data_IF_981275085369
#
_entry.id   IF_981275085369
#
_cell.length_a   1.000
_cell.length_b   1.000
_cell.length_c   1.000
_cell.angle_alpha   90.00
_cell.angle_beta   90.00
_cell.angle_gamma   90.00
#
_symmetry.space_group_name_H-M   'P 1'
#
loop_
_entity.id
_entity.type
_entity.pdbx_description
1 polymer ?
#
# COMPACT_ATOMS: atom_id res chain seq x y z
N UNK A 1 21.90 -2.69 -14.99
CA UNK A 1 21.17 -2.89 -16.05
C UNK A 1 20.45 -2.07 -16.82
N UNK A 2 19.58 -1.41 -17.51
CA UNK A 2 18.80 -0.83 -17.70
C UNK A 2 17.85 -1.77 -18.34
N UNK A 3 16.50 -1.23 -18.12
CA UNK A 3 15.46 -1.71 -18.47
C UNK A 3 14.33 -2.84 -17.69
N UNK A 4 15.16 -3.04 -16.93
CA UNK A 4 13.85 -3.88 -16.05
C UNK A 4 13.92 -3.02 -14.31
N UNK A 5 12.66 -3.42 -14.26
CA UNK A 5 12.42 -2.45 -12.73
C UNK A 5 11.53 -3.61 -12.23
N UNK A 6 11.46 -3.85 -11.03
CA UNK A 6 10.64 -4.54 -10.00
C UNK A 6 9.86 -3.37 -9.13
N UNK A 7 8.07 -4.02 -9.66
CA UNK A 7 7.54 -3.47 -8.71
C UNK A 7 6.93 -4.03 -7.69
N UNK A 8 6.99 -4.62 -6.30
CA UNK A 8 6.60 -5.33 -5.65
C UNK A 8 5.11 -4.74 -4.83
N UNK A 9 4.45 -5.76 -5.29
CA UNK A 9 3.18 -5.54 -4.86
C UNK A 9 2.44 -6.59 -3.78
N UNK A 10 3.47 -7.49 -3.70
CA UNK A 10 2.85 -8.50 -2.03
C UNK A 10 2.56 -7.93 -0.41
N UNK A 11 2.72 -6.72 -0.67
CA UNK A 11 2.25 -6.23 0.97
C UNK A 11 1.00 -5.98 0.78
N UNK A 12 0.93 -5.32 -0.11
CA UNK A 12 -0.74 -4.75 -0.63
C UNK A 12 -1.39 -5.99 -1.02
N UNK A 13 -1.20 -6.60 -2.72
CA UNK A 13 -1.98 -7.53 -3.22
C UNK A 13 -1.73 -9.01 -2.39
N UNK A 14 -0.48 -9.17 -2.18
CA UNK A 14 -0.53 -10.38 -1.58
C UNK A 14 -1.36 -10.41 -0.35
N UNK A 15 -1.89 -9.93 0.48
CA UNK A 15 -2.23 -9.40 1.84
C UNK A 15 -3.40 -9.39 2.01
N UNK A 16 -4.22 -8.51 0.85
CA UNK A 16 -5.78 -7.46 0.77
C UNK A 16 -6.65 -8.79 0.50
N UNK A 17 -6.82 -10.02 -0.05
CA UNK A 17 -7.73 -10.85 -0.13
C UNK A 17 -7.80 -11.87 0.86
N UNK A 18 -6.98 -12.13 1.94
CA UNK A 18 -6.03 -13.13 2.63
C UNK A 18 -7.97 -13.26 3.39
N UNK A 19 -8.08 -14.47 3.84
CA UNK A 19 -8.97 -14.53 4.55
C UNK A 19 -9.10 -14.42 6.12
N UNK A 20 -7.79 -14.63 6.23
CA UNK A 20 -7.16 -14.20 7.89
C UNK A 20 -6.93 -13.19 8.11
N UNK A 21 -7.02 -12.51 9.09
CA UNK A 21 -6.14 -11.51 9.47
C UNK A 21 -5.15 -10.98 9.79
N UNK A 22 -3.84 -10.33 9.05
CA UNK A 22 -2.47 -9.68 8.62
C UNK A 22 -2.06 -8.72 9.90
N UNK A 23 -1.41 -9.06 11.15
CA UNK A 23 -1.08 -8.41 11.80
C UNK A 23 -0.28 -7.06 11.61
N UNK A 24 -0.23 -5.71 12.18
CA UNK A 24 0.15 -4.84 11.94
C UNK A 24 2.26 -4.83 11.39
N UNK A 25 2.26 -5.65 12.83
CA UNK A 25 3.66 -5.69 12.92
C UNK A 25 4.29 -6.59 11.90
N UNK A 26 3.86 -7.57 11.41
CA UNK A 26 3.97 -8.21 10.03
C UNK A 26 4.26 -7.77 8.87
N UNK A 27 3.13 -6.70 8.74
CA UNK A 27 3.13 -6.44 7.43
C UNK A 27 4.17 -5.32 7.25
N UNK A 28 4.74 -4.33 8.25
CA UNK A 28 5.96 -3.65 8.29
C UNK A 28 7.04 -4.15 8.13
N UNK A 29 7.03 -5.62 8.83
CA UNK A 29 8.33 -6.52 9.15
C UNK A 29 8.55 -6.91 7.25
N UNK A 30 7.11 -7.11 6.83
CA UNK A 30 7.61 -8.09 5.53
C UNK A 30 8.00 -7.24 4.46
N UNK A 31 7.74 -5.47 4.23
CA UNK A 31 8.00 -4.47 3.81
C UNK A 31 9.52 -4.27 3.85
N UNK A 32 10.23 -4.37 5.34
CA UNK A 32 11.50 -4.01 5.82
C UNK A 32 12.40 -5.73 5.06
N UNK A 33 11.56 -6.73 5.11
CA UNK A 33 12.81 -8.25 4.46
C UNK A 33 12.51 -7.61 2.68
N UNK A 34 11.59 -7.05 2.09
CA UNK A 34 11.68 -6.88 0.72
C UNK A 34 12.55 -5.73 0.22
N UNK A 35 12.91 -4.30 1.77
CA UNK A 35 13.66 -3.59 1.15
C UNK A 35 15.16 -4.07 1.55
N UNK A 36 14.98 -5.47 2.53
CA UNK A 36 16.55 -5.60 2.67
C UNK A 36 17.15 -6.58 1.68
N UNK A 37 15.99 -6.92 0.63
CA UNK A 37 16.60 -8.45 -0.41
C UNK A 37 16.88 -7.41 -1.88
N UNK A 38 16.85 -6.10 -1.63
CA UNK A 38 17.14 -5.16 -2.62
C UNK A 38 16.16 -4.71 -3.29
N UNK A 39 14.71 -4.98 -2.76
CA UNK A 39 13.42 -4.19 -3.76
C UNK A 39 13.17 -2.29 -3.15
N UNK A 40 13.55 -1.56 -4.37
CA UNK A 40 13.00 -0.22 -4.07
C UNK A 40 12.08 0.38 -4.73
N UNK A 41 10.88 -0.28 -4.85
CA UNK A 41 9.87 0.32 -5.05
C UNK A 41 8.83 -0.98 -4.93
N UNK A 42 8.03 -0.52 -3.76
CA UNK A 42 6.78 -0.99 -3.08
C UNK A 42 5.79 -0.38 -3.07
N UNK A 43 4.91 -1.55 -3.21
CA UNK A 43 3.04 -0.67 -2.95
C UNK A 43 2.69 -1.62 -1.67
N UNK A 44 3.25 -0.52 -0.43
CA UNK A 44 3.09 -0.80 0.67
C UNK A 44 1.44 -1.29 1.78
N UNK A 45 0.63 -0.39 0.62
CA UNK A 45 -0.88 -0.66 1.40
C UNK A 45 -1.86 0.12 0.90
N UNK A 46 -3.18 -0.42 1.48
CA UNK A 46 -4.33 -0.04 0.46
C UNK A 46 -5.07 0.83 1.24
N UNK A 47 -5.24 2.07 0.84
CA UNK A 47 -6.41 3.11 1.45
C UNK A 47 -7.63 2.92 0.77
N UNK A 48 -8.55 1.87 1.03
CA UNK A 48 -9.53 0.83 0.47
C UNK A 48 -10.17 1.25 1.82
N UNK A 49 -11.98 1.14 1.45
CA UNK A 49 -12.85 1.20 2.78
C UNK A 49 -12.38 0.18 3.60
N UNK A 50 -11.89 0.26 5.31
CA UNK A 50 -11.93 -0.21 6.07
C UNK A 50 -12.80 -1.57 6.38
N UNK A 51 -13.84 -1.47 6.35
CA UNK A 51 -15.06 -2.36 6.59
C UNK A 51 -15.16 -3.48 5.74
N UNK A 52 -15.04 -2.91 3.96
CA UNK A 52 -14.61 -3.71 3.14
C UNK A 52 -13.46 -4.72 3.02
N UNK A 53 -12.54 -4.09 3.44
CA UNK A 53 -11.27 -4.84 3.31
C UNK A 53 -10.63 -4.62 4.30
N UNK A 54 -10.78 -5.70 5.63
CA UNK A 54 -9.81 -5.26 7.07
C UNK A 54 -8.87 -5.72 7.33
N UNK A 55 -8.20 -6.44 6.22
CA UNK A 55 -6.52 -6.21 6.31
C UNK A 55 -6.09 -4.95 5.84
N UNK A 56 -6.50 -4.55 5.49
CA UNK A 56 -6.06 -3.27 4.75
C UNK A 56 -6.36 -1.77 5.75
N UNK A 57 -7.22 -2.32 6.86
CA UNK A 57 -7.64 -0.90 7.68
C UNK A 57 -6.74 -0.01 8.47
N UNK A 58 -5.74 -0.79 8.85
CA UNK A 58 -4.41 -0.60 9.60
C UNK A 58 -3.56 0.50 8.53
N UNK A 59 -3.97 0.84 6.89
CA UNK A 59 -3.52 1.64 6.05
C UNK A 59 -2.11 2.38 7.07
N UNK A 60 -3.14 3.76 7.51
CA UNK A 60 -2.09 4.60 8.23
C UNK A 60 -1.04 4.35 8.84
N UNK A 61 -1.05 3.19 9.95
CA UNK A 61 -0.25 2.81 10.79
C UNK A 61 0.88 2.08 10.29
N UNK A 62 0.46 1.33 9.10
CA UNK A 62 1.44 0.35 8.33
C UNK A 62 2.20 1.32 7.61
N UNK A 63 2.07 2.72 6.39
CA UNK A 63 2.95 3.14 5.55
C UNK A 63 3.42 4.21 6.71
N UNK A 64 2.90 4.75 8.07
CA UNK A 64 3.67 5.55 8.63
C UNK A 64 4.99 5.30 9.14
N UNK A 65 4.73 3.51 10.11
CA UNK A 65 6.27 3.15 10.46
C UNK A 65 6.61 2.49 9.68
N UNK A 66 6.33 2.17 8.22
CA UNK A 66 7.71 1.75 7.27
C UNK A 66 8.15 3.28 6.96
N UNK A 67 7.58 4.63 7.02
CA UNK A 67 8.40 5.29 6.29
C UNK A 67 9.66 5.86 7.53
N UNK A 68 9.32 5.70 8.76
CA UNK A 68 9.79 5.84 9.52
C UNK A 68 11.33 5.05 9.92
N UNK A 69 11.33 4.08 9.55
CA UNK A 69 12.01 2.84 9.29
C UNK A 69 12.66 2.42 7.90
N UNK A 70 12.80 3.40 7.14
CA UNK A 70 13.23 3.33 5.47
C UNK A 70 14.33 4.08 5.25
N UNK A 71 14.99 3.60 4.34
CA UNK A 71 16.23 4.74 3.45
C UNK A 71 15.73 5.36 2.23
N UNK A 72 16.21 6.59 2.46
CA UNK A 72 15.24 7.56 1.27
C UNK A 72 15.33 6.85 0.09
N UNK A 73 16.17 5.94 -0.42
CA UNK A 73 16.49 5.13 -1.75
C UNK A 73 15.20 4.10 -2.29
N UNK A 74 14.36 4.05 -0.96
CA UNK A 74 13.14 3.22 -1.44
C UNK A 74 11.89 3.92 -1.56
N UNK A 75 11.29 3.68 -2.68
CA UNK A 75 10.04 4.24 -3.56
C UNK A 75 9.16 3.31 -2.91
N UNK A 76 7.79 3.72 -1.64
CA UNK A 76 6.95 3.86 -0.99
C UNK A 76 5.48 4.43 -2.03
N UNK A 77 4.79 3.47 -2.73
CA UNK A 77 3.57 4.05 -2.87
C UNK A 77 2.26 3.27 -2.19
N UNK A 78 1.24 3.30 -2.38
CA UNK A 78 -0.12 3.11 -2.00
C UNK A 78 -0.94 2.95 -3.37
N UNK A 79 -2.11 1.95 -2.67
CA UNK A 79 -3.46 1.79 -3.62
C UNK A 79 -4.67 2.73 -3.24
N UNK A 80 -4.91 3.89 -3.84
CA UNK A 80 -5.84 4.76 -3.82
C UNK A 80 -6.85 4.43 -4.80
N UNK A 81 -8.64 4.07 -4.13
CA UNK A 81 -9.17 3.97 -5.29
C UNK A 81 -10.39 4.75 -5.58
N UNK A 82 -9.78 6.14 -4.59
CA UNK A 82 -10.95 7.24 -4.09
C UNK A 82 -10.47 8.37 -3.88
N UNK A 83 -11.06 9.42 -3.66
CA UNK A 83 -10.77 10.74 -3.21
C UNK A 83 -10.62 10.72 -1.99
N UNK A 84 -11.14 9.79 -0.93
CA UNK A 84 -11.44 9.43 0.42
C UNK A 84 -9.75 8.52 0.20
N UNK A 85 -9.37 7.87 -0.23
CA UNK A 85 -8.14 7.24 0.33
C UNK A 85 -7.06 7.95 -0.46
N UNK A 86 -7.35 8.62 -1.38
CA UNK A 86 -5.99 9.83 -1.60
C UNK A 86 -6.08 10.68 -0.01
N UNK A 87 -7.42 11.05 0.33
CA UNK A 87 -6.95 12.35 1.64
C UNK A 87 -6.73 11.65 2.67
N UNK A 88 -6.97 10.25 3.23
CA UNK A 88 -6.30 9.50 3.90
C UNK A 88 -4.68 9.50 4.17
N UNK A 89 -4.35 8.84 2.61
CA UNK A 89 -2.79 8.59 2.21
C UNK A 89 -2.23 10.33 2.36
N UNK A 90 -2.47 11.20 2.14
CA UNK A 90 -1.83 12.42 2.21
C UNK A 90 -1.56 12.54 3.82
N UNK A 91 -2.82 12.60 3.99
CA UNK A 91 -2.75 13.53 5.94
C UNK A 91 -1.77 11.92 6.02
N UNK A 92 -0.99 11.11 5.89
CA UNK A 92 -0.19 10.78 6.56
C UNK A 92 1.60 10.52 5.93
N UNK A 93 1.60 11.44 4.87
CA UNK A 93 2.84 11.77 3.70
C UNK A 93 3.41 11.27 2.50
N UNK A 94 2.21 10.45 2.51
CA UNK A 94 2.03 9.31 1.04
C UNK A 94 1.95 10.34 -0.30
N UNK A 95 3.14 10.38 -1.29
CA UNK A 95 3.64 11.13 -2.47
C UNK A 95 3.43 10.68 -3.21
N UNK A 96 3.24 9.22 -3.24
CA UNK A 96 3.38 7.48 -4.41
C UNK A 96 2.07 7.33 -4.56
N UNK A 97 1.04 6.97 -5.57
CA UNK A 97 -0.10 6.29 -5.28
C UNK A 97 -0.01 6.13 -6.43
N UNK A 98 -0.99 4.91 -6.68
CA UNK A 98 -1.37 4.10 -7.60
C UNK A 98 -2.96 4.07 -7.81
N UNK A 99 -3.12 4.36 -9.02
CA UNK A 99 -5.05 4.88 -9.03
C UNK A 99 -5.25 3.86 -9.56
N UNK A 100 -6.36 3.36 -9.15
CA UNK A 100 -6.95 2.14 -9.71
C UNK A 100 -8.50 2.86 -10.12
N UNK A 101 -8.79 2.31 -11.80
CA UNK A 101 -10.07 2.71 -12.24
C UNK A 101 -10.57 1.66 -12.58
N UNK A 102 -12.40 1.50 -12.48
CA UNK A 102 -12.65 0.41 -12.89
C UNK A 102 -13.76 1.47 -14.26
N UNK A 103 -14.27 0.38 -15.25
CA UNK A 103 -14.69 0.41 -16.76
C UNK A 103 -16.12 0.35 -15.70
N UNK A 104 -16.85 0.30 -14.22
CA UNK A 104 -18.17 0.60 -14.26
C UNK A 104 -18.17 1.33 -12.93
N UNK A 105 -19.23 2.51 -13.40
CA UNK A 105 -19.23 3.78 -12.97
C UNK A 105 -19.73 3.19 -11.50
N UNK A 106 -20.63 2.95 -11.11
CA UNK A 106 -20.91 2.29 -9.67
C UNK A 106 -19.83 2.05 -8.71
N UNK A 107 -18.68 1.25 -9.12
CA UNK A 107 -17.91 1.38 -8.84
C UNK A 107 -16.79 2.89 -8.26
N UNK A 108 -16.96 2.99 -9.26
CA UNK A 108 -16.48 4.28 -9.04
C UNK A 108 -16.83 5.44 -7.99
N UNK A 109 -18.59 5.86 -8.25
CA UNK A 109 -19.04 5.81 -7.56
C UNK A 109 -18.85 5.31 -5.86
N UNK A 110 -19.09 4.66 -5.51
CA UNK A 110 -19.10 3.69 -4.33
C UNK A 110 -17.76 4.28 -3.62
N UNK A 111 -16.58 4.55 -4.27
CA UNK A 111 -15.73 4.82 -3.54
C UNK A 111 -15.73 6.68 -3.75
#
# INVERSE_FOLDING_TARGET
MAGISIFEVGPRDGIQNLKHEVKTADKIELVRLLEDAGLTDIEVTSFVHPKRVPNMADAEGVFTAVRMNTSNTVKHSVLVPNKRGIDRAKAVGATNFNIFFSPNSDFNHEN
#
